data_IF_955482671695
#
_entry.id   IF_955482671695
#
_cell.length_a   1.000
_cell.length_b   1.000
_cell.length_c   1.000
_cell.angle_alpha   90.00
_cell.angle_beta   90.00
_cell.angle_gamma   90.00
#
_symmetry.space_group_name_H-M   'P 1'
#
loop_
_entity.id
_entity.type
_entity.pdbx_description
1 polymer ?
#
# COMPACT_ATOMS: atom_id res chain seq x y z
N UNK A 1 14.04 6.65 -12.79
CA UNK A 1 13.93 7.74 -12.10
C UNK A 1 12.74 7.23 -11.20
N UNK A 2 11.65 7.21 -11.83
CA UNK A 2 10.40 7.18 -10.81
C UNK A 2 10.52 5.58 -10.13
N UNK A 3 11.16 4.92 -10.60
CA UNK A 3 11.66 3.56 -9.51
C UNK A 3 11.78 3.51 -8.72
N UNK A 4 13.25 4.46 -8.76
CA UNK A 4 14.00 4.64 -7.06
C UNK A 4 12.94 5.77 -6.51
N UNK A 5 12.54 6.18 -6.71
CA UNK A 5 11.50 7.05 -5.91
C UNK A 5 10.35 6.41 -5.07
N UNK A 6 9.81 5.41 -5.89
CA UNK A 6 8.76 4.41 -5.71
C UNK A 6 8.90 3.84 -4.67
N UNK A 7 10.75 2.97 -5.17
CA UNK A 7 11.03 2.10 -3.90
C UNK A 7 10.93 2.96 -2.69
N UNK A 8 11.66 3.68 -2.84
CA UNK A 8 12.40 4.79 -1.57
C UNK A 8 11.24 5.01 -0.49
N UNK A 9 10.02 5.45 -1.00
CA UNK A 9 8.77 6.20 -0.64
C UNK A 9 8.51 4.51 -0.24
N UNK A 10 8.13 3.69 -0.92
CA UNK A 10 7.79 2.86 0.03
C UNK A 10 8.27 1.85 1.03
N UNK A 11 9.98 1.61 1.02
CA UNK A 11 10.59 1.39 1.92
C UNK A 11 10.81 2.39 3.38
N UNK A 12 10.46 3.67 2.91
CA UNK A 12 10.10 4.45 4.04
C UNK A 12 9.34 4.29 5.23
N UNK A 13 7.97 3.83 4.50
CA UNK A 13 6.85 3.59 4.90
C UNK A 13 7.09 2.20 5.76
N UNK A 14 7.39 1.25 4.88
CA UNK A 14 6.79 -0.33 4.90
C UNK A 14 7.56 -0.96 6.24
N UNK A 15 9.33 -0.71 5.36
CA UNK A 15 10.62 -1.57 6.24
C UNK A 15 11.20 0.13 7.53
N UNK A 16 11.68 0.86 6.93
CA UNK A 16 12.28 2.05 7.57
C UNK A 16 11.32 2.42 9.09
N UNK A 17 10.30 2.98 9.16
CA UNK A 17 9.83 3.86 9.85
C UNK A 17 9.35 2.12 11.16
N UNK A 18 9.42 2.37 12.13
CA UNK A 18 9.47 1.12 13.21
C UNK A 18 7.91 0.90 13.65
N UNK A 19 7.14 1.84 13.70
CA UNK A 19 5.74 2.26 14.26
C UNK A 19 5.05 1.25 13.02
N UNK A 20 5.32 1.54 11.95
CA UNK A 20 4.56 0.69 10.95
C UNK A 20 3.92 -0.74 10.84
N UNK A 21 4.70 -1.37 11.46
CA UNK A 21 4.20 -3.01 11.79
C UNK A 21 2.80 -2.86 12.99
N UNK A 22 3.54 -2.40 13.88
CA UNK A 22 2.40 -1.87 14.97
C UNK A 22 1.03 -1.17 14.71
N UNK A 23 1.35 0.06 13.74
CA UNK A 23 -0.12 0.36 12.74
C UNK A 23 -0.44 -0.60 11.79
N UNK A 24 0.59 -1.46 11.60
CA UNK A 24 -0.49 -2.36 10.34
C UNK A 24 -1.23 -3.73 11.34
N UNK A 25 -0.86 -3.89 12.07
CA UNK A 25 -1.54 -5.26 13.03
C UNK A 25 -3.17 -4.64 13.41
N UNK A 26 -3.12 -3.12 14.06
CA UNK A 26 -4.23 -2.52 14.34
C UNK A 26 -5.34 -2.08 13.42
N UNK A 27 -4.82 -1.17 12.56
CA UNK A 27 -5.28 -0.85 11.32
C UNK A 27 -6.18 -2.22 10.28
N UNK A 28 -5.65 -3.38 10.72
CA UNK A 28 -5.85 -4.40 9.86
C UNK A 28 -6.09 -5.67 10.48
N UNK A 29 -6.75 -6.53 10.18
CA UNK A 29 -7.73 -8.19 10.49
C UNK A 29 -6.14 -9.11 10.01
N UNK A 30 -4.85 -8.58 10.23
CA UNK A 30 -3.36 -9.81 10.11
C UNK A 30 -3.67 -10.50 10.65
N UNK A 31 -3.58 -10.19 12.06
CA UNK A 31 -3.42 -11.12 13.50
C UNK A 31 -4.14 -11.95 13.51
N UNK A 32 -5.88 -11.77 13.27
CA UNK A 32 -6.73 -12.54 13.52
C UNK A 32 -7.36 -13.50 11.56
N UNK A 33 -6.76 -12.60 10.52
CA UNK A 33 -6.16 -13.64 9.60
C UNK A 33 -5.40 -15.33 10.00
N UNK A 34 -4.44 -14.85 10.51
CA UNK A 34 -3.31 -15.59 10.96
C UNK A 34 -3.96 -17.05 11.82
N UNK A 35 -4.76 -16.41 13.09
CA UNK A 35 -5.49 -17.06 13.79
C UNK A 35 -6.76 -18.19 13.41
N UNK A 36 -7.49 -17.62 12.25
CA UNK A 36 -8.60 -18.29 11.82
C UNK A 36 -8.08 -19.35 10.77
N UNK A 37 -9.38 -20.27 10.84
CA UNK A 37 -9.51 -21.60 9.78
C UNK A 37 -9.90 -21.13 8.64
N UNK A 38 -8.88 -19.96 8.14
CA UNK A 38 -9.22 -19.48 7.07
C UNK A 38 -7.86 -19.71 6.03
N UNK A 39 -7.01 -19.68 6.23
CA UNK A 39 -5.64 -19.99 5.28
C UNK A 39 -5.45 -21.46 6.05
N UNK A 40 -5.19 -22.28 4.28
CA UNK A 40 -4.45 -23.23 4.10
C UNK A 40 -3.16 -23.38 4.84
N UNK A 41 -2.25 -22.16 4.76
CA UNK A 41 -0.73 -22.02 5.23
C UNK A 41 -0.17 -21.30 6.04
N UNK A 42 0.18 -21.30 6.66
CA UNK A 42 0.74 -20.17 7.70
C UNK A 42 1.15 -18.78 7.25
N UNK A 43 0.88 -17.98 7.74
CA UNK A 43 0.70 -16.32 6.89
C UNK A 43 2.88 -15.41 7.30
N UNK A 44 2.89 -16.47 8.05
CA UNK A 44 4.57 -16.08 8.78
C UNK A 44 5.26 -17.47 7.94
N UNK A 45 7.07 -16.54 7.45
CA UNK A 45 8.00 -17.88 7.34
C UNK A 45 8.46 -17.75 8.83
N UNK A 46 8.68 -16.78 9.64
CA UNK A 46 9.15 -16.71 11.47
C UNK A 46 8.02 -15.73 11.98
N UNK A 47 7.70 -16.51 13.05
CA UNK A 47 7.28 -15.97 13.65
C UNK A 47 7.27 -14.58 14.84
N UNK A 48 8.78 -14.37 14.40
CA UNK A 48 9.19 -13.13 15.30
C UNK A 48 9.49 -12.24 14.69
N UNK A 49 9.04 -12.16 13.10
CA UNK A 49 9.45 -11.39 12.49
C UNK A 49 8.96 -9.97 11.87
N UNK A 50 9.32 -9.08 11.34
CA UNK A 50 8.31 -8.21 10.33
C UNK A 50 8.04 -8.03 9.23
N UNK A 51 7.40 -7.22 8.80
CA UNK A 51 7.00 -7.16 7.13
C UNK A 51 7.80 -8.70 6.36
N UNK A 52 9.18 -8.76 6.46
CA UNK A 52 9.58 -9.30 5.66
C UNK A 52 9.53 -10.79 6.21
N UNK A 53 8.73 -10.99 7.31
CA UNK A 53 8.27 -12.43 7.31
C UNK A 53 7.11 -13.11 7.45
N UNK A 54 5.85 -11.94 6.86
CA UNK A 54 4.83 -11.89 6.06
C UNK A 54 5.09 -12.65 5.01
N UNK A 55 3.74 -13.38 4.44
CA UNK A 55 4.00 -13.85 3.04
C UNK A 55 2.76 -12.71 2.26
N UNK A 56 3.16 -12.81 0.90
CA UNK A 56 2.39 -11.88 0.24
C UNK A 56 1.11 -11.90 0.25
N UNK A 57 0.37 -13.27 0.12
CA UNK A 57 -0.92 -13.57 0.23
C UNK A 57 -2.07 -12.66 1.34
N UNK A 58 -1.19 -12.91 2.81
CA UNK A 58 -1.50 -12.18 3.80
C UNK A 58 -1.08 -10.89 3.98
N UNK A 59 -0.70 -10.73 2.88
CA UNK A 59 -0.44 -8.87 2.72
C UNK A 59 -1.29 -8.37 1.97
N UNK A 60 -1.32 -8.54 0.44
CA UNK A 60 -2.50 -8.23 -0.07
C UNK A 60 -3.67 -7.95 1.02
N UNK A 61 -4.00 -9.54 1.10
CA UNK A 61 -5.13 -9.42 1.74
C UNK A 61 -5.91 -8.66 3.05
N UNK A 62 -4.82 -8.52 3.79
CA UNK A 62 -5.05 -7.57 5.28
C UNK A 62 -5.87 -6.02 5.08
N UNK A 63 -4.75 -5.86 4.01
CA UNK A 63 -5.17 -4.10 3.37
C UNK A 63 -6.67 -4.15 2.09
N UNK A 64 -6.93 -5.74 1.93
CA UNK A 64 -7.74 -5.67 0.83
C UNK A 64 -9.19 -5.48 2.05
N UNK A 65 -9.17 -6.16 2.83
CA UNK A 65 -9.97 -5.94 4.02
C UNK A 65 -10.67 -5.07 4.44
N UNK A 66 -9.22 -3.98 4.64
CA UNK A 66 -10.04 -2.79 5.06
C UNK A 66 -10.12 -1.73 4.26
N UNK A 67 -10.23 -1.93 2.65
CA UNK A 67 -11.09 -1.09 1.79
C UNK A 67 -9.72 0.09 1.24
N UNK A 68 -8.22 -0.33 2.05
CA UNK A 68 -7.57 1.07 1.76
C UNK A 68 -5.89 0.36 0.61
N UNK A 69 -5.87 -0.59 0.93
CA UNK A 69 -5.43 -1.26 -0.77
C UNK A 69 -3.87 -0.62 -0.74
N UNK A 70 -3.46 -0.31 0.30
CA UNK A 70 -1.62 0.15 0.41
C UNK A 70 -1.18 -0.58 -0.37
N UNK A 71 -0.69 -2.01 -0.60
CA UNK A 71 0.24 -2.48 -1.46
C UNK A 71 0.20 -1.93 -2.81
N UNK A 72 -0.72 -2.11 -3.20
CA UNK A 72 -0.71 -1.83 -4.15
C UNK A 72 -0.29 -0.32 -5.34
N UNK A 73 -0.86 0.97 -3.97
CA UNK A 73 -0.56 2.17 -4.80
C UNK A 73 0.67 3.25 -3.98
N UNK A 74 1.09 2.44 -3.21
CA UNK A 74 2.24 3.12 -1.95
C UNK A 74 3.49 2.99 -2.85
N UNK A 75 4.01 4.41 -3.23
CA UNK A 75 5.15 5.17 -4.14
C UNK A 75 4.71 5.54 -5.68
N UNK A 76 3.57 5.58 -6.01
CA UNK A 76 3.03 5.97 -7.51
C UNK A 76 2.82 7.59 -6.93
N UNK A 77 2.26 8.26 -6.34
CA UNK A 77 2.07 9.19 -5.64
C UNK A 77 3.48 9.80 -5.64
N UNK A 78 4.59 9.49 -4.45
CA UNK A 78 5.62 9.96 -4.52
C UNK A 78 6.53 9.96 -6.41
N UNK A 79 5.84 9.14 -7.02
CA UNK A 79 6.85 8.85 -8.19
C UNK A 79 6.43 9.80 -9.58
N UNK A 80 5.14 10.00 -9.21
CA UNK A 80 4.96 10.98 -10.20
C UNK A 80 5.19 12.28 -9.91
N UNK A 81 4.61 12.57 -8.49
CA UNK A 81 5.17 14.23 -8.12
C UNK A 81 6.24 14.65 -8.28
N UNK A 82 7.59 13.63 -8.26
CA UNK A 82 8.75 13.86 -8.61
C UNK A 82 9.32 14.43 -9.93
N UNK A 83 8.62 13.21 -10.72
CA UNK A 83 8.91 13.56 -12.46
C UNK A 83 7.82 15.13 -13.09
N UNK A 84 6.87 14.98 -12.46
CA UNK A 84 5.90 16.48 -12.57
C UNK A 84 6.65 17.68 -12.08
N UNK A 85 6.99 17.89 -10.98
CA UNK A 85 7.95 18.67 -10.23
C UNK A 85 9.25 19.21 -10.72
N UNK A 86 9.97 18.20 -11.30
CA UNK A 86 11.19 17.74 -12.60
C UNK A 86 11.25 19.19 -13.64
N UNK A 87 10.11 18.86 -14.71
CA UNK A 87 9.58 19.39 -16.10
C UNK A 87 7.87 19.05 -16.13
N UNK A 88 7.27 20.51 -15.50
CA UNK A 88 5.98 20.55 -16.10
C UNK A 88 5.83 19.58 -17.52
N UNK A 89 6.45 19.74 -18.79
CA UNK A 89 6.24 19.01 -19.97
C UNK A 89 6.38 17.25 -19.91
N UNK A 90 6.61 17.06 -18.49
CA UNK A 90 6.81 15.52 -18.20
C UNK A 90 5.14 15.25 -18.18
N UNK A 91 3.56 15.78 -17.67
CA UNK A 91 2.85 15.25 -17.87
C UNK A 91 2.24 14.85 -19.32
N UNK A 92 2.70 15.16 -20.20
CA UNK A 92 2.49 15.20 -21.57
C UNK A 92 2.90 13.77 -21.93
N UNK A 93 4.47 13.61 -21.67
CA UNK A 93 5.28 12.33 -21.79
C UNK A 93 4.16 11.60 -20.87
N UNK A 94 3.61 11.32 -19.68
CA UNK A 94 2.83 10.23 -19.11
C UNK A 94 1.97 10.23 -20.09
N UNK A 95 1.13 10.71 -19.90
CA UNK A 95 0.10 11.23 -20.94
C UNK A 95 0.16 9.87 -22.65
N UNK A 96 1.04 10.03 -23.06
CA UNK A 96 1.41 9.49 -24.41
C UNK A 96 1.75 8.12 -24.26
N UNK A 97 2.84 8.31 -23.15
CA UNK A 97 2.86 6.65 -22.40
C UNK A 97 1.61 5.81 -22.19
N UNK A 98 0.80 6.90 -21.14
CA UNK A 98 -0.98 5.83 -21.41
C UNK A 98 -1.44 5.42 -22.39
N UNK A 99 -1.41 6.64 -23.74
CA UNK A 99 -2.20 6.29 -24.77
C UNK A 99 -1.41 5.16 -25.41
N UNK A 100 0.17 5.10 -25.87
CA UNK A 100 0.57 4.67 -26.45
C UNK A 100 1.94 3.06 -26.54
N UNK A 101 1.80 3.28 -24.94
CA UNK A 101 2.82 2.26 -24.35
C UNK A 101 1.40 1.40 -23.54
N UNK A 102 1.37 -0.04 -23.91
CA UNK A 102 0.57 -0.98 -23.53
C UNK A 102 1.27 -1.34 -21.86
N UNK A 103 2.25 -1.37 -22.15
CA UNK A 103 2.85 -2.01 -20.65
C UNK A 103 2.40 -0.72 -19.24
N UNK A 104 2.88 0.24 -19.54
CA UNK A 104 2.30 1.53 -18.91
C UNK A 104 0.87 1.84 -18.68
N UNK A 105 0.01 1.58 -19.77
CA UNK A 105 -1.38 1.30 -19.55
C UNK A 105 -1.97 0.74 -18.33
N UNK A 106 -2.26 -0.79 -18.83
CA UNK A 106 -2.54 -1.87 -18.02
C UNK A 106 -1.80 -1.96 -16.31
N UNK A 107 -0.62 -1.22 -16.52
CA UNK A 107 0.12 -0.30 -15.21
C UNK A 107 -1.05 0.05 -14.31
N UNK A 108 -0.96 1.07 -15.19
CA UNK A 108 -2.02 2.63 -14.62
C UNK A 108 -3.66 1.66 -14.66
N UNK A 109 -4.16 1.27 -15.56
CA UNK A 109 -5.82 0.48 -14.88
C UNK A 109 -5.80 -0.46 -13.96
N UNK A 110 -4.52 -0.85 -13.75
CA UNK A 110 -4.58 -1.80 -12.49
C UNK A 110 -4.96 -1.14 -11.04
N UNK A 111 -4.03 0.24 -11.00
CA UNK A 111 -4.05 0.93 -9.85
C UNK A 111 -6.05 1.85 -10.38
N UNK A 112 -6.21 2.58 -11.41
CA UNK A 112 -7.36 2.21 -11.03
C UNK A 112 -8.43 1.82 -10.86
N UNK A 113 -8.71 0.69 -11.22
CA UNK A 113 -9.34 -0.58 -10.68
C UNK A 113 -9.47 -0.77 -8.88
N UNK A 114 -8.26 -0.92 -8.48
CA UNK A 114 -7.87 -1.10 -7.35
C UNK A 114 -8.68 0.46 -6.58
N UNK A 115 -8.22 1.47 -7.24
CA UNK A 115 -8.87 2.78 -5.93
C UNK A 115 -10.05 2.70 -6.79
N UNK A 116 -10.64 2.01 -7.73
CA UNK A 116 -12.54 1.54 -7.80
C UNK A 116 -12.83 0.93 -6.69
N UNK A 117 -12.04 -0.19 -5.75
CA UNK A 117 -12.56 -0.81 -5.14
C UNK A 117 -12.09 -0.57 -3.45
N UNK A 118 -10.97 0.76 -3.29
CA UNK A 118 -10.68 1.50 -2.42
C UNK A 118 -12.09 2.24 -1.73
N UNK A 119 -12.26 2.61 -0.28
CA UNK A 119 -12.64 3.09 0.48
C UNK A 119 -12.34 4.04 2.07
N UNK A 120 -11.77 4.92 1.88
CA UNK A 120 -11.02 5.84 2.63
C UNK A 120 -11.79 5.78 3.96
N UNK A 121 -13.45 6.41 4.12
CA UNK A 121 -13.82 6.05 4.75
C UNK A 121 -14.52 4.80 5.83
N UNK A 122 -14.37 3.91 4.89
CA UNK A 122 -14.40 2.37 5.78
C UNK A 122 -12.68 2.42 6.23
N UNK A 123 -11.72 2.68 5.81
CA UNK A 123 -10.20 2.93 6.32
C UNK A 123 -10.59 3.45 7.36
N UNK A 124 -10.60 4.80 7.28
CA UNK A 124 -10.49 5.64 8.12
C UNK A 124 -11.90 5.62 9.74
N UNK A 125 -12.54 4.42 9.65
CA UNK A 125 -13.45 3.66 10.61
C UNK A 125 -12.28 2.43 11.20
N UNK A 126 -11.90 2.07 10.66
CA UNK A 126 -10.55 1.30 11.13
C UNK A 126 -10.09 2.03 12.17
N UNK A 127 -9.34 2.68 11.27
CA UNK A 127 -8.20 3.48 12.30
C UNK A 127 -8.86 4.32 13.72
N UNK A 128 -10.01 4.31 13.26
CA UNK A 128 -11.21 5.45 14.59
C UNK A 128 -11.14 4.75 15.70
N UNK A 129 -11.31 2.95 15.52
CA UNK A 129 -11.84 2.09 15.85
C UNK A 129 -10.72 1.23 16.70
N UNK A 130 -9.76 1.23 16.20
CA UNK A 130 -8.90 -0.24 16.44
C UNK A 130 -7.40 0.47 16.89
N UNK A 131 -7.01 1.77 16.33
CA UNK A 131 -5.43 2.34 16.22
C UNK A 131 -5.50 3.34 17.65
N UNK A 132 -4.55 3.47 18.12
CA UNK A 132 -4.05 3.99 19.07
C UNK A 132 -3.99 5.40 18.83
N UNK A 133 -4.39 6.71 19.18
CA UNK A 133 -4.25 8.23 18.79
C UNK A 133 -2.79 8.87 18.31
N UNK A 134 -2.35 7.84 19.12
CA UNK A 134 -0.24 8.19 18.34
C UNK A 134 0.21 7.56 17.10
N UNK A 135 -0.58 6.68 16.62
CA UNK A 135 -0.56 5.84 15.43
C UNK A 135 -1.53 6.31 14.14
N UNK A 136 -2.57 7.00 14.37
CA UNK A 136 -3.33 7.74 13.32
C UNK A 136 -2.81 8.45 12.01
N UNK A 137 -2.13 9.14 12.23
CA UNK A 137 -0.90 9.99 11.00
C UNK A 137 -0.67 8.98 10.06
N UNK A 138 -0.49 7.94 10.26
CA UNK A 138 -0.64 6.44 9.03
C UNK A 138 -1.23 6.52 8.18
N UNK A 139 -2.93 6.76 8.35
CA UNK A 139 -4.31 6.76 7.93
C UNK A 139 -4.07 8.17 7.20
N UNK A 140 -3.53 8.84 7.31
CA UNK A 140 -3.96 10.72 7.05
C UNK A 140 -3.26 11.12 5.88
N UNK A 141 -2.50 9.72 5.77
CA UNK A 141 -0.75 10.24 4.59
C UNK A 141 -1.71 9.54 3.46
#
# INVERSE_FOLDING_TARGET
EMAVVATEEYRSIVFKDPRFVEYFRLATPEMEYGRMNIGSRPSKRKPSGGIESLRAIPWIFAWTQTRFHLPVWVGFGAAFKHVMQKDSKNIQTLREMYKEWPFFRVTVDLLEMVFAKGDPGIAALYDKLLVTDDLKFFGEN
#
